data_IF_949428152205
#
_entry.id   IF_949428152205
#
_cell.length_a   1.000
_cell.length_b   1.000
_cell.length_c   1.000
_cell.angle_alpha   90.00
_cell.angle_beta   90.00
_cell.angle_gamma   90.00
#
_symmetry.space_group_name_H-M   'P 1'
#
loop_
_entity.id
_entity.type
_entity.pdbx_description
1 polymer ?
#
# COMPACT_ATOMS: atom_id res chain seq x y z
N UNK A 1 31.08 -0.97 -0.24
CA UNK A 1 31.42 0.18 0.30
C UNK A 1 30.42 0.27 1.17
N UNK A 2 30.86 0.46 2.43
CA UNK A 2 29.80 1.27 3.30
C UNK A 2 30.02 2.45 3.27
N UNK A 3 29.24 3.35 3.03
CA UNK A 3 28.93 4.75 2.98
C UNK A 3 29.03 4.82 4.50
N UNK A 4 29.84 6.26 4.66
CA UNK A 4 30.31 6.83 5.81
C UNK A 4 28.91 7.93 5.69
N UNK A 5 28.08 7.55 7.11
CA UNK A 5 26.86 8.44 7.54
C UNK A 5 27.41 9.32 8.69
N UNK A 6 26.99 10.97 8.41
CA UNK A 6 27.27 11.53 9.53
C UNK A 6 26.08 10.92 10.21
N UNK A 7 25.68 11.50 12.11
CA UNK A 7 25.11 10.81 13.11
C UNK A 7 23.71 11.85 12.76
N UNK A 8 23.53 13.13 11.89
CA UNK A 8 22.66 13.73 11.46
C UNK A 8 22.08 13.09 10.23
N UNK A 9 22.60 12.36 8.96
CA UNK A 9 22.00 12.19 8.54
C UNK A 9 21.58 10.79 8.33
N UNK A 10 22.15 9.71 9.39
CA UNK A 10 21.42 8.93 9.92
C UNK A 10 19.85 8.79 10.63
N UNK A 11 19.98 10.04 11.41
CA UNK A 11 18.82 10.35 11.96
C UNK A 11 17.82 10.27 10.86
N UNK A 12 17.77 11.41 10.08
CA UNK A 12 16.77 11.98 8.71
C UNK A 12 16.54 10.37 8.16
N UNK A 13 17.39 9.45 7.81
CA UNK A 13 16.95 8.21 7.09
C UNK A 13 16.26 7.65 7.96
N UNK A 14 16.09 7.36 9.17
CA UNK A 14 15.54 6.63 9.83
C UNK A 14 14.10 7.01 10.43
N UNK A 15 14.23 8.73 10.21
CA UNK A 15 13.01 9.39 10.33
C UNK A 15 12.05 9.36 9.31
N UNK A 16 12.81 9.61 8.32
CA UNK A 16 12.05 8.97 6.93
C UNK A 16 11.10 7.79 6.85
N UNK A 17 12.37 6.84 6.85
CA UNK A 17 11.84 5.17 7.21
C UNK A 17 10.63 5.01 7.64
N UNK A 18 10.48 5.57 9.28
CA UNK A 18 9.32 5.26 9.95
C UNK A 18 8.40 6.08 9.52
N UNK A 19 8.46 7.61 9.14
CA UNK A 19 7.15 7.86 8.22
C UNK A 19 6.83 7.75 7.16
N UNK A 20 7.20 6.48 6.67
CA UNK A 20 7.18 5.93 5.06
C UNK A 20 6.27 4.68 5.71
N UNK A 21 6.72 3.62 6.66
CA UNK A 21 6.04 2.71 7.49
C UNK A 21 4.80 2.89 8.15
N UNK A 22 4.52 4.40 8.80
CA UNK A 22 3.65 4.86 9.19
C UNK A 22 2.51 4.68 8.15
N UNK A 23 2.94 5.87 6.78
CA UNK A 23 1.52 5.86 6.06
C UNK A 23 0.93 4.78 5.67
N UNK A 24 2.12 3.57 5.23
CA UNK A 24 1.50 2.17 4.90
C UNK A 24 0.69 1.72 5.32
N UNK A 25 0.61 1.95 6.73
CA UNK A 25 0.18 1.11 8.08
C UNK A 25 -1.17 1.78 7.97
N UNK A 26 -1.29 3.25 7.74
CA UNK A 26 -2.56 3.69 7.54
C UNK A 26 -3.51 3.50 6.86
N UNK A 27 -2.38 3.53 5.11
CA UNK A 27 -3.12 2.89 4.37
C UNK A 27 -3.83 1.46 4.28
N UNK A 28 -3.27 0.76 4.95
CA UNK A 28 -3.57 -1.40 5.63
C UNK A 28 -4.87 -1.00 6.05
N UNK A 29 -4.56 -0.28 7.32
CA UNK A 29 -6.16 0.17 8.31
C UNK A 29 -7.08 0.32 7.16
N UNK A 30 -6.69 1.51 6.74
CA UNK A 30 -7.88 2.21 5.81
C UNK A 30 -8.56 0.95 4.79
N UNK A 31 -7.56 0.24 4.18
CA UNK A 31 -8.19 -1.01 3.49
C UNK A 31 -9.06 -1.80 4.28
N UNK A 32 -8.36 -2.54 5.37
CA UNK A 32 -8.92 -3.35 6.30
C UNK A 32 -10.66 -2.65 6.98
N UNK A 33 -10.66 -1.44 7.43
CA UNK A 33 -12.24 -0.67 8.14
C UNK A 33 -12.72 -0.55 6.89
N UNK A 34 -12.35 -0.11 5.76
CA UNK A 34 -13.20 0.39 4.55
C UNK A 34 -14.02 -1.36 4.46
N UNK A 35 -13.28 -2.06 3.94
CA UNK A 35 -13.95 -2.92 3.66
C UNK A 35 -14.87 -4.26 4.35
N UNK A 36 -14.00 -4.07 5.98
CA UNK A 36 -15.32 -4.35 7.13
C UNK A 36 -16.68 -3.39 7.34
N UNK A 37 -16.39 -2.56 6.95
CA UNK A 37 -17.61 -1.58 6.80
C UNK A 37 -18.64 -2.17 5.90
N UNK A 38 -17.69 -2.11 4.36
CA UNK A 38 -18.99 -2.03 3.23
C UNK A 38 -19.47 -3.87 3.31
N UNK A 39 -18.55 -4.72 4.14
CA UNK A 39 -19.01 -6.01 4.39
C UNK A 39 -20.43 -6.46 5.32
N UNK A 40 -20.75 -5.02 6.11
CA UNK A 40 -21.80 -4.76 7.25
C UNK A 40 -22.84 -4.25 6.18
N UNK A 41 -22.76 -3.34 5.32
CA UNK A 41 -23.63 -2.67 4.95
C UNK A 41 -24.61 -3.38 3.41
N UNK A 42 -23.56 -4.14 3.05
CA UNK A 42 -24.01 -4.51 1.80
C UNK A 42 -23.22 -5.66 1.67
N UNK A 43 -24.11 -6.83 0.99
CA UNK A 43 -24.02 -8.24 0.74
C UNK A 43 -22.75 -8.40 -0.32
N UNK A 44 -21.48 -8.60 -0.30
CA UNK A 44 -20.23 -8.99 -1.12
C UNK A 44 -21.08 -10.42 -1.90
N UNK A 45 -21.80 -10.33 -3.17
CA UNK A 45 -22.48 -11.84 -3.91
C UNK A 45 -21.38 -12.42 -4.14
N UNK A 46 -19.82 -12.29 -4.03
CA UNK A 46 -18.98 -13.35 -3.84
C UNK A 46 -17.91 -12.87 -2.53
N UNK A 47 -18.32 -14.33 -1.81
CA UNK A 47 -16.98 -13.85 -0.87
C UNK A 47 -15.74 -13.74 -0.55
N UNK A 48 -15.26 -14.09 -1.88
CA UNK A 48 -13.66 -14.20 -1.81
C UNK A 48 -13.26 -12.37 -2.46
N UNK A 49 -14.43 -11.57 -3.18
CA UNK A 49 -14.23 -10.55 -3.75
C UNK A 49 -14.42 -9.47 -2.10
N UNK A 50 -14.95 -9.84 -0.88
CA UNK A 50 -14.84 -9.31 -0.18
C UNK A 50 -13.76 -9.25 1.15
N UNK A 51 -13.10 -10.43 1.08
CA UNK A 51 -11.98 -10.59 1.88
C UNK A 51 -10.72 -9.48 1.71
N UNK A 52 -10.16 -9.26 2.87
CA UNK A 52 -9.37 -8.06 3.31
C UNK A 52 -7.62 -8.69 3.60
N UNK A 53 -6.62 -8.65 3.50
CA UNK A 53 -5.69 -9.13 4.28
C UNK A 53 -4.88 -7.83 4.87
N UNK A 54 -4.07 -7.78 6.55
CA UNK A 54 -4.34 -6.76 6.48
C UNK A 54 -2.69 -6.07 6.42
N UNK A 55 -1.88 -7.23 5.60
CA UNK A 55 -0.71 -6.59 5.12
C UNK A 55 -1.09 -5.89 3.49
N UNK A 56 -1.96 -5.91 3.09
CA UNK A 56 -2.97 -5.09 1.85
C UNK A 56 -2.80 -3.85 1.70
N UNK A 57 -2.47 -3.09 1.41
CA UNK A 57 -2.40 -1.50 0.48
C UNK A 57 -3.75 -1.82 0.08
N UNK A 58 -4.52 -0.46 0.03
CA UNK A 58 -5.81 0.06 -0.62
C UNK A 58 -5.20 -0.17 -1.87
N UNK A 59 -4.11 0.91 -2.31
CA UNK A 59 -3.52 0.94 -3.79
C UNK A 59 -3.06 0.13 -4.15
N UNK A 60 -2.54 -1.23 -3.24
CA UNK A 60 -2.38 -2.56 -4.19
C UNK A 60 -3.47 -3.27 -4.19
N UNK A 61 -4.40 -3.29 -3.89
CA UNK A 61 -5.60 -3.38 -3.59
C UNK A 61 -6.25 -3.08 -5.20
N UNK A 62 -6.82 -1.94 -5.62
CA UNK A 62 -7.00 -1.42 -6.47
C UNK A 62 -6.30 -1.74 -7.95
N UNK A 63 -4.88 -1.99 -8.04
CA UNK A 63 -3.83 -2.74 -9.52
C UNK A 63 -4.44 -3.83 -9.45
N UNK A 64 -4.79 -5.13 -8.39
CA UNK A 64 -5.14 -6.38 -8.44
C UNK A 64 -6.60 -6.10 -8.85
N UNK A 65 -7.57 -5.13 -8.68
CA UNK A 65 -8.86 -5.12 -8.99
C UNK A 65 -8.69 -4.96 -10.70
N UNK A 66 -7.76 -4.04 -10.85
CA UNK A 66 -7.02 -3.68 -12.44
C UNK A 66 -7.26 -4.56 -13.22
N UNK A 67 -6.16 -5.48 -12.53
CA UNK A 67 -5.56 -7.03 -13.37
C UNK A 67 -6.98 -7.91 -13.21
N UNK A 68 -7.99 -7.90 -12.69
CA UNK A 68 -9.15 -8.59 -12.46
C UNK A 68 -10.50 -7.73 -13.63
N UNK A 69 -10.02 -6.76 -14.04
CA UNK A 69 -10.83 -5.95 -14.65
C UNK A 69 -11.91 -5.03 -14.84
N UNK A 70 -11.80 -4.87 -12.96
CA UNK A 70 -12.14 -3.00 -12.20
C UNK A 70 -11.32 -2.41 -12.36
N UNK A 71 -11.17 -1.77 -13.48
CA UNK A 71 -10.05 -0.23 -13.31
C UNK A 71 -10.40 0.40 -12.58
N UNK A 72 -11.93 1.39 -12.40
CA UNK A 72 -11.90 2.55 -12.31
C UNK A 72 -11.88 2.55 -10.84
N UNK A 73 -11.69 1.69 -9.59
CA UNK A 73 -10.90 2.78 -8.46
C UNK A 73 -9.21 2.63 -8.17
N UNK A 74 -8.70 1.88 -9.41
CA UNK A 74 -7.23 2.56 -9.34
C UNK A 74 -7.18 3.76 -10.13
N UNK A 75 -8.03 4.21 -11.11
CA UNK A 75 -7.66 5.37 -12.16
C UNK A 75 -8.00 6.53 -10.85
N UNK A 76 -8.88 6.32 -10.18
CA UNK A 76 -9.40 7.35 -8.62
C UNK A 76 -7.89 7.56 -8.17
N UNK A 77 -7.54 6.56 -7.62
CA UNK A 77 -6.18 6.51 -6.32
C UNK A 77 -5.18 7.41 -7.34
N UNK A 78 -4.65 6.40 -8.52
CA UNK A 78 -3.66 6.95 -8.88
C UNK A 78 -4.05 8.57 -9.06
N UNK A 79 -4.93 9.02 -10.00
CA UNK A 79 -5.28 10.54 -10.36
C UNK A 79 -5.32 11.15 -8.79
N UNK A 80 -5.19 10.84 -7.50
CA UNK A 80 -5.22 11.61 -6.53
C UNK A 80 -3.94 11.70 -6.60
N UNK A 81 -2.94 10.84 -6.51
CA UNK A 81 -1.56 10.43 -6.41
C UNK A 81 -0.66 11.45 -7.44
N UNK A 82 -1.54 11.51 -8.27
CA UNK A 82 -0.91 12.39 -9.68
C UNK A 82 -0.77 13.90 -8.86
N UNK A 83 -1.60 14.49 -8.00
CA UNK A 83 -1.20 16.15 -7.23
C UNK A 83 0.05 15.67 -6.44
N UNK A 84 0.59 14.55 -6.47
CA UNK A 84 1.88 14.45 -5.43
C UNK A 84 3.03 13.67 -6.38
N UNK A 85 2.85 14.03 -7.88
CA UNK A 85 3.72 13.62 -8.44
C UNK A 85 3.83 12.23 -8.64
N UNK A 86 3.11 11.20 -8.29
CA UNK A 86 3.20 9.85 -8.47
C UNK A 86 2.41 9.19 -9.62
N UNK A 87 2.70 8.68 -11.35
CA UNK A 87 1.90 8.17 -12.10
C UNK A 87 1.35 6.77 -12.30
N UNK A 88 2.16 5.97 -11.76
CA UNK A 88 1.72 4.60 -11.16
C UNK A 88 1.31 4.38 -9.77
N UNK A 89 0.82 5.02 -8.65
CA UNK A 89 1.20 4.46 -7.21
C UNK A 89 0.67 3.48 -7.03
N UNK A 90 -0.56 2.98 -7.77
CA UNK A 90 -1.37 1.26 -7.36
C UNK A 90 -0.23 0.62 -7.85
N UNK A 91 0.66 0.55 -9.00
CA UNK A 91 1.44 -0.31 -9.50
C UNK A 91 2.43 -0.80 -8.33
N UNK A 92 3.11 0.29 -8.29
CA UNK A 92 4.35 0.39 -7.58
C UNK A 92 3.99 0.00 -5.73
N UNK A 93 2.99 -0.23 -5.06
CA UNK A 93 2.50 -0.34 -3.77
C UNK A 93 2.58 -1.79 -4.36
N UNK A 94 1.60 -2.23 -5.24
CA UNK A 94 1.46 -3.49 -5.45
C UNK A 94 3.05 -4.53 -5.52
N UNK A 95 3.62 -4.01 -6.56
CA UNK A 95 5.03 -4.47 -6.44
C UNK A 95 5.96 -4.02 -5.53
N UNK A 96 5.86 -2.69 -4.70
CA UNK A 96 6.61 -2.88 -3.31
C UNK A 96 5.93 -4.20 -2.07
N UNK A 97 4.79 -4.64 -2.02
CA UNK A 97 4.41 -5.52 -1.42
C UNK A 97 4.97 -6.78 -1.71
N UNK A 98 4.79 -6.93 -3.13
CA UNK A 98 4.90 -8.50 -3.79
C UNK A 98 7.07 -8.49 -3.27
N UNK A 99 7.26 -7.59 -3.38
CA UNK A 99 8.86 -7.83 -2.88
C UNK A 99 9.21 -7.63 -1.07
N UNK A 100 8.20 -7.38 -0.59
CA UNK A 100 8.09 -7.22 0.59
C UNK A 100 8.94 -6.10 1.48
N UNK A 101 8.73 -4.92 0.94
CA UNK A 101 9.66 -3.99 1.16
C UNK A 101 9.43 -3.43 2.54
N UNK A 102 8.16 -3.10 2.57
CA UNK A 102 7.13 -2.59 3.94
C UNK A 102 7.99 -3.77 5.32
N UNK A 103 8.35 -4.97 4.76
CA UNK A 103 8.96 -5.62 5.89
C UNK A 103 10.16 -5.42 6.57
N UNK A 104 10.75 -5.97 7.55
CA UNK A 104 12.31 -6.31 7.89
C UNK A 104 12.95 -6.79 6.88
N UNK A 105 14.14 -6.35 6.61
CA UNK A 105 15.02 -7.32 5.47
C UNK A 105 15.23 -8.57 5.55
N UNK A 106 15.38 -9.61 6.76
CA UNK A 106 15.25 -10.73 7.23
C UNK A 106 14.08 -11.51 7.01
N UNK A 107 12.55 -10.77 6.58
CA UNK A 107 11.24 -11.42 6.29
C UNK A 107 11.33 -11.13 5.05
N UNK A 108 11.93 -10.64 4.02
CA UNK A 108 11.72 -10.42 2.40
C UNK A 108 11.94 -11.52 1.55
N UNK A 109 11.69 -12.21 0.61
CA UNK A 109 11.65 -13.23 0.22
C UNK A 109 12.80 -12.58 -1.41
#
# INVERSE_FOLDING_TARGET
MHKNFTSVEAKFAVIKHNIWQTLICFDQMFNCLFFTVVSLLISTGNPSSGKVWADETLSSRCWRLSLAGTDWPRKIVDGLFLLFGELDHCREAYESERLGRQLPPELRR
#
